data_IF_269659299239
#
_entry.id   IF_269659299239
#
_cell.length_a   1.000
_cell.length_b   1.000
_cell.length_c   1.000
_cell.angle_alpha   90.00
_cell.angle_beta   90.00
_cell.angle_gamma   90.00
#
_symmetry.space_group_name_H-M   'P 1'
#
loop_
_entity.id
_entity.type
_entity.pdbx_description
1 polymer ?
#
# COMPACT_ATOMS: atom_id res chain seq x y z
N UNK A 1 64.36 -23.24 14.28
CA UNK A 1 64.90 -22.37 13.98
C UNK A 1 64.34 -20.84 13.85
N UNK A 2 63.98 -20.02 14.82
CA UNK A 2 63.14 -18.48 14.53
C UNK A 2 63.59 -18.24 12.90
N UNK A 3 62.24 -17.74 12.08
CA UNK A 3 62.52 -15.78 11.98
C UNK A 3 62.04 -15.85 10.87
N UNK A 4 60.81 -14.81 11.22
CA UNK A 4 60.26 -13.48 9.81
C UNK A 4 60.02 -13.33 8.77
N UNK A 5 58.60 -12.93 8.43
CA UNK A 5 58.53 -11.58 7.89
C UNK A 5 58.48 -11.50 6.34
N UNK A 6 57.78 -11.84 5.57
CA UNK A 6 57.85 -10.09 5.01
C UNK A 6 56.37 -10.70 3.74
N UNK A 7 55.27 -9.48 4.01
CA UNK A 7 54.48 -9.23 3.25
C UNK A 7 55.00 -8.05 2.34
N UNK A 8 54.45 -8.30 0.71
CA UNK A 8 54.97 -7.11 -0.34
C UNK A 8 53.65 -6.63 -0.64
N UNK A 9 53.78 -5.44 -1.11
CA UNK A 9 53.20 -4.00 -0.89
C UNK A 9 52.39 -3.96 -2.54
N UNK A 10 51.28 -3.45 -1.83
CA UNK A 10 50.14 -2.96 -2.86
C UNK A 10 50.68 -1.48 -3.66
N UNK A 11 51.11 -0.86 -4.99
CA UNK A 11 51.29 0.29 -5.27
C UNK A 11 49.77 0.66 -5.81
N UNK A 12 50.17 2.73 -5.87
CA UNK A 12 49.19 3.49 -5.63
C UNK A 12 48.32 3.95 -6.03
N UNK A 13 47.24 5.05 -5.70
CA UNK A 13 45.94 5.36 -6.01
C UNK A 13 46.55 6.68 -6.83
N UNK A 14 46.22 7.28 -7.75
CA UNK A 14 45.73 8.57 -8.66
C UNK A 14 44.59 8.60 -9.61
N UNK A 15 43.67 8.63 -9.45
CA UNK A 15 43.11 10.43 -9.35
C UNK A 15 42.65 10.17 -11.21
N UNK A 16 41.51 11.17 -11.04
CA UNK A 16 41.23 11.62 -12.50
C UNK A 16 40.40 10.49 -13.85
N UNK A 17 39.29 10.63 -14.05
CA UNK A 17 37.91 11.89 -14.41
C UNK A 17 36.25 10.82 -14.27
N UNK A 18 35.53 11.35 -13.23
CA UNK A 18 34.84 12.03 -13.73
C UNK A 18 34.07 11.51 -15.14
N UNK A 19 32.88 10.13 -14.88
CA UNK A 19 31.82 10.15 -16.06
C UNK A 19 30.43 9.81 -15.44
N UNK A 20 29.82 10.67 -15.28
CA UNK A 20 28.08 10.62 -14.88
C UNK A 20 27.28 9.61 -14.65
N UNK A 21 26.51 9.51 -13.52
CA UNK A 21 25.49 8.67 -13.80
C UNK A 21 24.20 9.60 -14.00
N UNK A 22 23.75 9.22 -14.71
CA UNK A 22 22.41 9.48 -15.07
C UNK A 22 21.04 9.47 -13.61
N UNK A 23 21.25 10.88 -12.62
CA UNK A 23 20.08 10.77 -11.85
C UNK A 23 18.58 10.84 -12.18
N UNK A 24 17.67 9.98 -12.02
CA UNK A 24 16.14 9.84 -12.60
C UNK A 24 15.77 10.81 -11.94
N UNK A 25 15.34 12.42 -12.00
CA UNK A 25 15.18 13.43 -11.75
C UNK A 25 13.44 13.68 -12.36
N UNK A 26 12.77 13.25 -11.19
CA UNK A 26 10.90 13.53 -11.22
C UNK A 26 11.06 14.73 -11.65
N UNK A 27 9.72 15.32 -12.26
CA UNK A 27 9.10 15.84 -13.42
C UNK A 27 8.50 16.73 -12.13
N UNK A 28 8.72 18.18 -11.69
CA UNK A 28 8.07 19.08 -11.33
C UNK A 28 8.64 20.56 -11.75
N UNK A 29 7.61 21.09 -12.01
CA UNK A 29 7.40 22.90 -11.94
C UNK A 29 6.81 23.33 -13.47
N UNK A 30 5.98 24.06 -13.89
CA UNK A 30 5.72 25.47 -13.12
C UNK A 30 4.46 25.63 -14.13
N UNK A 31 3.25 26.48 -13.24
CA UNK A 31 3.17 27.89 -13.52
C UNK A 31 2.69 28.43 -11.99
N UNK A 32 3.12 29.49 -11.71
CA UNK A 32 2.45 30.08 -10.58
C UNK A 32 1.69 31.57 -10.91
N UNK A 33 0.49 31.60 -10.23
CA UNK A 33 -0.11 33.35 -10.12
C UNK A 33 -0.30 33.23 -8.78
N UNK A 34 -0.22 34.75 -8.01
CA UNK A 34 0.06 35.11 -6.88
C UNK A 34 -1.57 35.36 -6.34
N UNK A 35 -1.53 34.62 -4.76
CA UNK A 35 -2.45 35.35 -4.30
C UNK A 35 -2.30 34.50 -2.73
N UNK A 36 -1.48 35.03 -1.49
CA UNK A 36 -1.67 34.93 -0.44
C UNK A 36 -2.21 33.63 0.71
N UNK A 37 -0.75 33.15 0.75
CA UNK A 37 -0.32 32.21 1.54
C UNK A 37 -0.83 32.18 3.09
N UNK A 38 -1.72 30.66 3.06
CA UNK A 38 -1.41 30.13 4.53
C UNK A 38 -0.57 28.74 4.51
N UNK A 39 -0.39 28.45 5.83
CA UNK A 39 0.57 27.30 5.72
C UNK A 39 0.99 26.88 4.86
N UNK A 40 2.41 26.79 4.14
CA UNK A 40 2.63 25.72 2.77
C UNK A 40 2.74 24.35 3.26
N UNK A 41 1.92 23.10 3.46
CA UNK A 41 2.47 22.22 3.91
C UNK A 41 3.58 21.59 3.04
N UNK A 42 5.02 21.92 3.81
CA UNK A 42 6.21 21.54 4.31
C UNK A 42 6.23 19.96 3.59
N UNK A 43 6.38 19.84 2.88
CA UNK A 43 6.91 18.18 2.25
C UNK A 43 7.68 17.43 3.03
N UNK A 44 7.56 16.70 3.46
CA UNK A 44 8.72 15.62 4.50
C UNK A 44 8.65 16.46 5.97
N UNK A 45 7.73 17.59 6.30
CA UNK A 45 7.86 18.64 7.75
C UNK A 45 7.24 16.80 8.59
N UNK A 46 8.22 16.63 9.58
CA UNK A 46 7.44 15.69 10.94
C UNK A 46 6.40 16.79 12.11
N UNK A 47 5.72 15.55 12.61
CA UNK A 47 4.97 16.15 13.32
C UNK A 47 4.59 15.40 14.56
N UNK A 48 5.18 16.42 15.30
CA UNK A 48 5.22 16.29 17.12
C UNK A 48 3.46 15.23 17.58
N UNK A 49 3.71 14.85 18.54
CA UNK A 49 2.56 14.11 19.19
C UNK A 49 1.58 15.65 19.43
N UNK A 50 1.90 16.87 19.82
CA UNK A 50 1.50 17.31 20.32
C UNK A 50 1.01 18.75 19.16
N UNK A 51 1.39 18.50 18.43
CA UNK A 51 0.55 19.29 16.70
C UNK A 51 -0.27 18.26 16.55
N UNK A 52 -0.27 17.36 16.58
CA UNK A 52 -0.60 16.18 15.99
C UNK A 52 -2.76 16.69 16.49
N UNK A 53 -2.19 16.91 18.02
CA UNK A 53 -3.69 17.20 18.62
C UNK A 53 -3.89 18.41 18.94
N UNK A 54 -3.24 18.98 18.24
CA UNK A 54 -3.58 20.97 18.01
C UNK A 54 -4.26 20.82 17.05
N UNK A 55 -3.78 20.35 15.91
CA UNK A 55 -4.46 20.85 14.46
C UNK A 55 -6.32 19.72 14.69
N UNK A 56 -7.33 21.28 14.12
CA UNK A 56 -8.29 21.21 13.68
C UNK A 56 -8.37 21.18 11.97
N UNK A 57 -9.50 20.75 11.40
CA UNK A 57 -9.81 20.66 9.72
C UNK A 57 -9.47 22.13 9.51
N UNK A 58 -10.16 23.10 10.07
CA UNK A 58 -9.69 24.54 9.45
C UNK A 58 -8.32 24.92 9.11
N UNK A 59 -7.23 24.19 10.02
CA UNK A 59 -5.59 24.75 9.25
C UNK A 59 -5.05 23.76 8.09
N UNK A 60 -5.98 22.80 7.44
CA UNK A 60 -6.17 22.60 6.61
C UNK A 60 -6.73 22.89 5.22
N UNK A 61 -5.52 23.72 4.13
CA UNK A 61 -6.51 24.01 2.70
C UNK A 61 -5.67 23.27 1.76
N UNK A 62 -5.98 22.95 0.80
CA UNK A 62 -5.73 22.79 -0.68
C UNK A 62 -6.03 23.62 -1.95
N UNK A 63 -5.25 24.09 -2.49
CA UNK A 63 -5.53 24.84 -3.85
C UNK A 63 -6.41 23.94 -4.82
N UNK A 64 -5.70 23.17 -4.87
CA UNK A 64 -6.17 21.58 -5.73
C UNK A 64 -7.22 20.97 -6.07
N UNK A 65 -7.93 20.81 -4.66
CA UNK A 65 -9.30 20.50 -4.70
C UNK A 65 -10.05 21.75 -4.33
N UNK A 66 -9.74 22.73 -5.29
CA UNK A 66 -10.93 24.35 -5.83
C UNK A 66 -11.57 23.12 -6.61
N UNK A 67 -13.29 23.53 -7.01
CA UNK A 67 -13.50 23.01 -8.37
C UNK A 67 -13.17 23.65 -9.64
N UNK A 68 -12.74 24.87 -9.54
CA UNK A 68 -12.46 25.62 -10.80
C UNK A 68 -10.88 25.23 -11.24
N UNK A 69 -9.96 25.25 -10.03
CA UNK A 69 -8.42 24.43 -10.21
C UNK A 69 -8.50 22.79 -10.79
N UNK A 70 -9.47 21.82 -9.89
CA UNK A 70 -9.65 20.39 -10.07
C UNK A 70 -10.22 19.90 -11.68
N UNK A 71 -10.84 21.34 -11.73
CA UNK A 71 -11.52 20.82 -13.28
C UNK A 71 -10.68 21.04 -14.68
N UNK A 72 -9.77 22.58 -14.31
CA UNK A 72 -8.71 22.87 -15.15
C UNK A 72 -7.73 21.84 -15.24
N UNK A 73 -6.88 21.33 -14.07
CA UNK A 73 -6.11 20.36 -14.14
C UNK A 73 -6.73 19.03 -14.67
N UNK A 74 -7.51 18.28 -14.11
CA UNK A 74 -8.58 17.33 -14.64
C UNK A 74 -8.75 17.46 -16.33
N UNK A 75 -9.15 18.22 -16.88
CA UNK A 75 -9.29 18.27 -18.44
C UNK A 75 -8.00 19.09 -19.34
N UNK A 76 -6.75 19.06 -18.79
CA UNK A 76 -6.04 19.62 -19.13
C UNK A 76 -5.07 18.00 -19.26
N UNK A 77 -5.00 16.88 -18.09
CA UNK A 77 -4.32 15.74 -17.72
C UNK A 77 -5.27 15.10 -18.86
N UNK A 78 -7.16 14.76 -19.07
CA UNK A 78 -7.41 14.02 -19.85
C UNK A 78 -6.98 14.17 -21.64
N UNK A 79 -7.24 15.80 -21.85
CA UNK A 79 -6.70 16.13 -23.02
C UNK A 79 -5.12 15.21 -23.63
N UNK A 80 -4.59 15.50 -22.41
CA UNK A 80 -3.31 14.79 -23.09
C UNK A 80 -3.00 13.45 -23.00
N UNK A 81 -4.38 12.96 -22.33
CA UNK A 81 -4.25 11.42 -22.42
C UNK A 81 -4.93 10.95 -23.78
N UNK A 82 -5.58 11.90 -24.30
CA UNK A 82 -6.19 11.53 -25.62
C UNK A 82 -5.57 11.77 -26.80
N UNK A 83 -4.37 12.86 -26.70
CA UNK A 83 -3.22 12.65 -27.63
C UNK A 83 -2.67 11.89 -27.60
N UNK A 84 -2.71 11.24 -26.88
CA UNK A 84 -1.14 10.08 -26.38
C UNK A 84 -1.65 8.92 -26.93
N UNK A 85 -3.51 8.70 -26.85
CA UNK A 85 -3.86 7.83 -27.62
C UNK A 85 -4.05 8.00 -28.83
N UNK A 86 -4.46 8.51 -29.46
CA UNK A 86 -4.23 9.05 -30.52
C UNK A 86 -3.06 9.05 -31.62
N UNK A 87 -1.79 9.29 -30.74
CA UNK A 87 -0.55 9.05 -31.64
C UNK A 87 -0.87 7.45 -32.95
N UNK A 88 -0.61 7.68 -33.95
CA UNK A 88 -0.54 6.87 -34.91
C UNK A 88 0.62 5.50 -34.23
N UNK A 89 0.76 4.28 -34.83
CA UNK A 89 1.22 3.29 -34.47
C UNK A 89 2.62 3.40 -34.93
N UNK A 90 3.74 3.47 -33.62
CA UNK A 90 5.02 3.52 -33.74
C UNK A 90 5.52 3.83 -32.30
N UNK A 91 7.05 4.20 -32.46
CA UNK A 91 7.84 4.69 -31.32
C UNK A 91 7.18 5.75 -30.43
N UNK A 92 6.98 6.55 -30.76
CA UNK A 92 5.74 8.00 -29.77
C UNK A 92 4.67 7.51 -29.47
N UNK A 93 4.05 6.19 -30.08
CA UNK A 93 2.60 5.58 -29.33
C UNK A 93 2.87 4.94 -28.21
N UNK A 94 4.16 3.96 -28.01
CA UNK A 94 5.00 2.74 -27.92
C UNK A 94 5.29 3.81 -26.29
N UNK A 95 6.34 4.59 -26.36
CA UNK A 95 6.83 5.34 -25.59
C UNK A 95 5.75 6.22 -24.55
N UNK A 96 4.68 6.55 -25.12
CA UNK A 96 3.65 7.16 -24.46
C UNK A 96 2.72 6.43 -23.61
N UNK A 97 2.98 5.12 -24.20
CA UNK A 97 1.40 4.07 -23.27
C UNK A 97 1.75 3.88 -22.05
N UNK A 98 2.98 3.82 -21.40
CA UNK A 98 2.72 3.51 -19.97
C UNK A 98 2.47 4.73 -19.27
N UNK A 99 2.33 5.85 -19.08
CA UNK A 99 1.73 7.31 -18.72
C UNK A 99 0.67 7.34 -19.36
N UNK A 100 -0.10 6.89 -20.68
CA UNK A 100 -1.53 7.01 -20.83
C UNK A 100 -2.34 5.69 -20.09
N UNK A 101 -1.83 4.69 -19.94
CA UNK A 101 -2.31 4.20 -18.97
C UNK A 101 -1.94 4.41 -17.73
N UNK A 102 -1.69 4.79 -17.00
CA UNK A 102 -1.60 5.31 -15.69
C UNK A 102 -2.24 6.09 -15.22
N UNK A 103 -2.75 7.16 -16.44
CA UNK A 103 -3.85 8.25 -16.62
C UNK A 103 -4.59 7.42 -16.74
N UNK A 104 -5.28 6.43 -17.16
CA UNK A 104 -6.74 5.85 -17.43
C UNK A 104 -7.01 5.04 -15.96
N UNK A 105 -6.00 4.48 -15.19
CA UNK A 105 -5.90 4.06 -14.17
C UNK A 105 -6.41 4.87 -12.91
N UNK A 106 -5.60 6.45 -12.64
CA UNK A 106 -5.97 7.08 -11.81
C UNK A 106 -7.43 8.18 -12.20
N UNK A 107 -7.64 7.80 -13.40
CA UNK A 107 -9.36 9.18 -13.81
C UNK A 107 -10.18 8.59 -13.71
N UNK A 108 -9.97 6.65 -13.64
CA UNK A 108 -11.03 5.72 -14.27
C UNK A 108 -11.79 6.05 -15.65
N UNK A 109 -10.98 6.82 -16.88
CA UNK A 109 -11.51 7.03 -18.07
C UNK A 109 -10.82 7.05 -19.24
N UNK A 110 -11.42 6.81 -20.51
CA UNK A 110 -10.84 6.55 -21.30
C UNK A 110 -10.82 5.40 -21.28
N UNK A 111 -11.34 3.92 -20.98
CA UNK A 111 -11.00 3.07 -20.59
C UNK A 111 -11.23 1.95 -22.35
N UNK A 112 -11.90 2.31 -23.11
CA UNK A 112 -11.96 1.68 -24.43
C UNK A 112 -11.31 2.45 -25.22
N UNK A 113 -10.78 4.04 -24.79
CA UNK A 113 -10.24 4.21 -25.99
C UNK A 113 -8.64 3.82 -25.77
N UNK A 114 -8.49 3.28 -24.22
CA UNK A 114 -7.07 2.90 -24.45
C UNK A 114 -6.70 0.73 -24.53
N UNK A 115 -8.26 0.20 -24.72
CA UNK A 115 -8.32 -1.13 -24.90
C UNK A 115 -7.47 -1.77 -26.44
N UNK A 116 -7.89 -0.96 -27.57
CA UNK A 116 -6.31 -1.46 -28.42
C UNK A 116 -5.05 -1.34 -28.16
N UNK A 117 -4.50 0.00 -27.82
CA UNK A 117 -3.04 0.26 -27.79
C UNK A 117 -2.59 -1.04 -26.51
N UNK A 118 -3.46 -1.09 -25.52
CA UNK A 118 -2.85 -1.92 -24.37
C UNK A 118 -3.12 -2.91 -24.68
N UNK A 119 -4.29 -3.83 -25.77
CA UNK A 119 -3.82 -5.58 -26.20
C UNK A 119 -2.63 -5.18 -27.47
N UNK A 120 -2.71 -4.81 -28.37
CA UNK A 120 -1.47 -4.86 -29.31
C UNK A 120 -0.01 -4.55 -28.37
N UNK A 121 -0.12 -3.87 -27.38
CA UNK A 121 1.59 -3.76 -26.74
C UNK A 121 1.91 -5.81 -26.12
N UNK A 122 1.14 -6.33 -25.97
CA UNK A 122 1.10 -8.04 -24.86
C UNK A 122 2.12 -8.41 -26.11
N UNK A 123 1.56 -9.06 -27.41
CA UNK A 123 2.90 -9.63 -28.16
C UNK A 123 4.23 -9.27 -28.08
N UNK A 124 4.42 -7.86 -27.94
CA UNK A 124 6.16 -7.85 -28.11
C UNK A 124 6.27 -7.32 -26.54
N UNK A 125 5.64 -7.68 -25.44
CA UNK A 125 5.87 -7.28 -23.81
C UNK A 125 6.99 -7.60 -23.37
N UNK A 126 7.35 -8.78 -23.66
CA UNK A 126 8.39 -9.89 -23.36
C UNK A 126 9.94 -9.03 -23.62
N UNK A 127 10.27 -7.99 -24.57
CA UNK A 127 11.30 -7.21 -24.89
C UNK A 127 11.09 -6.03 -24.49
N UNK A 128 9.92 -6.04 -24.28
CA UNK A 128 10.32 -4.24 -23.11
C UNK A 128 10.95 -4.27 -21.99
N UNK A 129 11.39 -3.13 -21.55
CA UNK A 129 11.81 -2.89 -19.94
C UNK A 129 10.92 -3.28 -19.12
N UNK A 130 11.50 -4.02 -18.13
CA UNK A 130 10.75 -4.80 -16.77
C UNK A 130 9.35 -4.10 -16.56
N UNK A 131 9.74 -2.09 -16.42
CA UNK A 131 8.77 -1.04 -16.39
C UNK A 131 7.50 -0.73 -16.37
N UNK A 132 8.29 -0.91 -18.35
CA UNK A 132 7.25 -1.24 -19.60
C UNK A 132 5.81 -2.41 -19.29
N UNK A 133 6.88 -3.37 -18.97
CA UNK A 133 5.96 -4.45 -18.90
C UNK A 133 5.02 -4.74 -18.08
N UNK A 134 5.26 -3.96 -16.63
CA UNK A 134 4.69 -3.72 -15.16
C UNK A 134 3.41 -2.63 -15.52
N UNK A 135 3.50 -1.71 -16.29
CA UNK A 135 3.03 -0.17 -16.40
C UNK A 135 1.31 -1.38 -17.21
N UNK A 136 1.87 -1.85 -18.48
CA UNK A 136 0.86 -2.52 -19.01
C UNK A 136 -0.09 -3.39 -18.45
N UNK A 137 0.64 -4.59 -17.96
CA UNK A 137 0.25 -5.56 -17.53
C UNK A 137 -0.73 -5.29 -16.65
N UNK A 138 -0.41 -3.99 -15.36
CA UNK A 138 -0.94 -3.70 -14.19
C UNK A 138 -2.21 -2.70 -14.65
N UNK A 139 -2.37 -2.20 -16.02
CA UNK A 139 -3.77 -1.57 -16.51
C UNK A 139 -4.41 -3.15 -17.31
N UNK A 140 -3.72 -4.07 -17.92
CA UNK A 140 -4.70 -5.04 -18.61
C UNK A 140 -5.43 -5.88 -17.14
N UNK A 141 -4.36 -5.98 -15.88
CA UNK A 141 -5.00 -6.77 -14.78
C UNK A 141 -6.44 -6.21 -14.34
N UNK A 142 -6.13 -4.82 -14.45
CA UNK A 142 -7.59 -3.82 -13.82
C UNK A 142 -8.51 -3.70 -14.45
N UNK A 143 -8.15 -3.65 -16.31
CA UNK A 143 -9.72 -3.53 -17.28
C UNK A 143 -10.04 -4.35 -18.16
N UNK A 144 -8.44 -4.80 -18.31
CA UNK A 144 -8.80 -6.40 -19.59
C UNK A 144 -8.58 -7.37 -19.62
N UNK A 145 -8.48 -8.35 -18.61
CA UNK A 145 -7.99 -9.21 -18.17
C UNK A 145 -8.45 -10.38 -19.05
N UNK A 146 -9.60 -10.32 -19.09
CA UNK A 146 -10.43 -11.54 -20.00
C UNK A 146 -10.35 -11.22 -21.32
N UNK A 147 -10.00 -10.43 -22.02
CA UNK A 147 -9.67 -10.44 -23.34
C UNK A 147 -8.42 -10.07 -23.96
N UNK A 148 -7.41 -9.94 -22.43
CA UNK A 148 -6.08 -10.82 -22.63
C UNK A 148 -5.82 -11.87 -22.93
N UNK A 149 -6.81 -12.81 -21.92
CA UNK A 149 -6.34 -14.09 -21.62
C UNK A 149 -5.36 -14.56 -22.73
N UNK A 150 -5.76 -14.88 -23.97
CA UNK A 150 -4.82 -15.44 -25.26
C UNK A 150 -3.84 -14.88 -25.33
N UNK A 151 -3.48 -14.15 -25.08
CA UNK A 151 -2.35 -13.09 -25.73
C UNK A 151 -1.38 -13.15 -24.32
N UNK A 152 -1.77 -13.64 -23.03
CA UNK A 152 -1.11 -13.53 -21.85
C UNK A 152 -0.67 -14.93 -21.89
N UNK A 153 -1.21 -16.00 -21.91
CA UNK A 153 -1.38 -17.05 -21.93
C UNK A 153 0.28 -17.76 -22.58
N UNK A 154 0.90 -17.10 -23.83
CA UNK A 154 1.49 -17.41 -25.02
C UNK A 154 2.87 -16.01 -23.90
N UNK A 155 2.47 -15.30 -24.05
CA UNK A 155 3.54 -14.19 -23.16
C UNK A 155 4.39 -14.95 -21.98
N UNK A 156 3.34 -15.31 -21.02
CA UNK A 156 3.74 -16.29 -19.41
C UNK A 156 4.77 -16.81 -19.64
N UNK A 157 5.22 -17.26 -20.62
CA UNK A 157 6.41 -18.31 -21.37
C UNK A 157 7.70 -17.14 -21.79
N UNK A 158 7.40 -16.06 -21.59
CA UNK A 158 8.76 -15.43 -22.09
C UNK A 158 8.97 -14.03 -21.24
N UNK A 159 8.50 -13.73 -19.77
CA UNK A 159 8.01 -13.15 -18.66
C UNK A 159 9.92 -13.46 -18.26
N UNK A 160 10.77 -12.47 -18.47
CA UNK A 160 12.05 -13.31 -17.87
C UNK A 160 12.15 -12.91 -16.13
N UNK A 161 11.32 -11.98 -15.78
CA UNK A 161 11.10 -11.39 -14.48
C UNK A 161 10.15 -11.67 -13.53
N UNK A 162 10.15 -12.13 -12.59
CA UNK A 162 9.60 -12.94 -11.38
C UNK A 162 8.12 -11.48 -11.45
N UNK A 163 8.34 -10.30 -10.85
CA UNK A 163 6.90 -9.42 -11.11
C UNK A 163 6.28 -9.58 -11.99
N UNK A 164 6.51 -9.50 -13.52
CA UNK A 164 5.92 -8.98 -14.51
C UNK A 164 5.10 -10.39 -14.60
N UNK A 165 6.09 -11.61 -14.20
CA UNK A 165 5.45 -12.92 -14.55
C UNK A 165 4.01 -13.31 -13.71
N UNK A 166 4.03 -12.67 -12.26
CA UNK A 166 3.13 -12.53 -11.06
C UNK A 166 2.33 -11.77 -11.48
N UNK A 167 2.22 -10.47 -12.25
CA UNK A 167 1.16 -9.62 -12.83
C UNK A 167 0.13 -10.27 -13.87
N UNK A 168 1.10 -10.72 -15.05
CA UNK A 168 0.44 -11.83 -15.83
C UNK A 168 0.02 -13.22 -15.37
N UNK A 169 0.62 -13.64 -14.52
CA UNK A 169 -0.52 -14.96 -13.53
C UNK A 169 -1.68 -13.91 -12.88
N UNK A 170 -1.58 -13.40 -12.21
CA UNK A 170 -2.94 -12.47 -11.47
C UNK A 170 -4.14 -12.32 -12.70
N UNK A 171 -3.25 -11.56 -13.42
CA UNK A 171 -4.73 -11.17 -14.53
C UNK A 171 -5.10 -12.80 -15.43
N UNK A 172 -4.36 -13.26 -15.84
CA UNK A 172 -4.54 -14.76 -16.26
C UNK A 172 -6.08 -15.04 -15.21
N UNK A 173 -5.73 -15.44 -14.19
CA UNK A 173 -6.84 -15.80 -12.82
C UNK A 173 -7.75 -15.29 -12.57
N UNK A 174 -7.75 -13.46 -13.29
CA UNK A 174 -8.71 -12.54 -12.43
C UNK A 174 -10.27 -13.16 -13.20
N UNK A 175 -10.66 -13.09 -14.71
CA UNK A 175 -11.76 -13.71 -14.98
C UNK A 175 -12.30 -14.95 -14.50
N UNK A 176 -11.69 -15.66 -14.42
CA UNK A 176 -11.54 -17.44 -14.30
C UNK A 176 -12.79 -17.94 -13.08
N UNK A 177 -13.19 -18.56 -13.45
CA UNK A 177 -14.49 -19.20 -11.85
C UNK A 177 -14.15 -21.13 -12.27
N UNK A 178 -14.49 -21.76 -11.07
CA UNK A 178 -14.83 -23.18 -11.18
C UNK A 178 -13.63 -23.50 -11.49
N UNK A 179 -14.10 -24.79 -12.02
CA UNK A 179 -12.79 -25.79 -12.98
C UNK A 179 -11.61 -25.17 -13.72
N UNK A 180 -12.22 -23.97 -15.10
CA UNK A 180 -11.42 -23.22 -15.32
C UNK A 180 -10.67 -22.35 -14.73
N UNK A 181 -11.02 -21.87 -13.43
CA UNK A 181 -9.74 -21.04 -12.95
C UNK A 181 -8.80 -22.27 -12.12
N UNK A 182 -9.32 -23.59 -11.77
CA UNK A 182 -8.60 -25.24 -11.07
C UNK A 182 -7.55 -25.59 -11.98
N UNK A 183 -8.00 -25.16 -13.49
CA UNK A 183 -6.63 -25.88 -14.57
C UNK A 183 -5.93 -25.00 -14.79
N UNK A 184 -6.38 -23.14 -14.65
CA UNK A 184 -5.39 -22.26 -15.16
C UNK A 184 -4.53 -21.81 -14.17
N UNK A 185 -4.35 -22.61 -12.52
CA UNK A 185 -3.70 -22.32 -11.42
C UNK A 185 -2.56 -23.57 -11.61
N UNK A 186 -3.26 -24.72 -12.10
CA UNK A 186 -1.95 -26.23 -12.21
C UNK A 186 -1.25 -25.51 -13.50
N UNK A 187 -1.39 -25.15 -14.52
CA UNK A 187 -1.11 -24.72 -15.23
C UNK A 187 -0.02 -23.72 -15.56
N UNK A 188 -0.60 -22.23 -14.33
CA UNK A 188 0.55 -21.24 -13.78
C UNK A 188 1.67 -21.84 -13.07
N UNK A 189 1.38 -22.56 -11.92
CA UNK A 189 2.01 -23.41 -11.35
C UNK A 189 3.37 -23.86 -11.25
N UNK A 190 2.81 -24.56 -12.57
CA UNK A 190 3.85 -25.65 -13.46
C UNK A 190 4.51 -24.72 -14.10
N UNK A 191 4.49 -23.78 -15.15
CA UNK A 191 4.97 -22.50 -16.09
C UNK A 191 5.86 -22.03 -14.70
N UNK A 192 5.47 -21.69 -13.88
CA UNK A 192 6.15 -21.00 -12.89
C UNK A 192 7.30 -21.61 -12.13
N UNK A 193 7.35 -22.78 -11.90
CA UNK A 193 8.09 -23.65 -11.41
C UNK A 193 9.52 -24.05 -12.40
N UNK A 194 8.81 -24.38 -14.06
CA UNK A 194 9.99 -24.50 -14.64
C UNK A 194 10.83 -22.92 -14.98
N UNK A 195 9.76 -22.12 -15.46
CA UNK A 195 10.56 -20.78 -15.32
C UNK A 195 11.69 -20.08 -14.04
N UNK A 196 11.00 -20.43 -13.30
CA UNK A 196 12.06 -20.10 -11.92
C UNK A 196 12.15 -21.27 -10.79
N UNK A 197 13.12 -21.56 -10.96
CA UNK A 197 13.48 -22.97 -9.95
C UNK A 197 13.57 -22.17 -8.07
N UNK A 198 14.06 -20.51 -8.23
CA UNK A 198 13.88 -20.78 -6.92
C UNK A 198 12.75 -20.11 -6.80
N UNK A 199 11.67 -20.47 -7.40
CA UNK A 199 10.29 -19.78 -6.74
C UNK A 199 10.20 -19.31 -5.23
N UNK A 200 10.37 -20.50 -4.31
CA UNK A 200 10.09 -20.32 -3.02
C UNK A 200 10.43 -19.44 -2.29
N UNK A 201 11.91 -18.65 -2.84
CA UNK A 201 12.89 -17.88 -2.22
C UNK A 201 12.14 -16.20 -3.52
N UNK A 202 12.15 -16.49 -4.10
CA UNK A 202 11.54 -14.87 -4.55
C UNK A 202 9.63 -15.01 -4.24
N UNK A 203 9.59 -13.74 -3.25
CA UNK A 203 8.77 -13.39 -2.56
C UNK A 203 7.45 -12.99 -2.97
N UNK A 204 7.17 -12.38 -4.31
CA UNK A 204 6.07 -12.67 -5.58
C UNK A 204 5.96 -13.50 -5.96
N UNK A 205 6.78 -14.49 -6.56
CA UNK A 205 6.41 -15.68 -6.87
C UNK A 205 5.54 -16.81 -5.69
N UNK A 206 6.75 -16.90 -4.44
CA UNK A 206 6.27 -17.56 -3.08
C UNK A 206 4.70 -17.04 -3.29
N UNK A 207 4.44 -16.04 -2.74
CA UNK A 207 2.83 -15.30 -2.61
C UNK A 207 1.89 -15.98 -4.07
N UNK A 208 2.10 -15.50 -4.92
CA UNK A 208 1.74 -16.63 -6.23
C UNK A 208 1.22 -17.89 -5.97
N UNK A 209 2.55 -18.76 -5.24
CA UNK A 209 2.31 -20.15 -5.18
C UNK A 209 1.08 -20.12 -4.01
N UNK A 210 1.21 -19.41 -2.90
CA UNK A 210 0.15 -19.55 -2.12
C UNK A 210 -1.44 -19.55 -2.71
N UNK A 211 -1.49 -18.63 -3.51
CA UNK A 211 -2.60 -18.59 -4.08
C UNK A 211 -3.27 -19.62 -5.45
N UNK A 212 -2.16 -19.77 -5.41
CA UNK A 212 -2.35 -21.27 -6.63
C UNK A 212 -2.40 -22.48 -6.25
N UNK A 213 -1.97 -23.36 -4.76
CA UNK A 213 -2.06 -24.37 -3.74
C UNK A 213 -3.70 -24.74 -3.39
N UNK A 214 -5.03 -23.75 -3.93
CA UNK A 214 -6.34 -23.68 -3.00
C UNK A 214 -6.00 -22.52 -2.09
N UNK A 215 -7.11 -21.38 -1.79
CA UNK A 215 -7.10 -20.31 -1.47
C UNK A 215 -7.07 -20.76 0.17
N UNK A 216 -6.49 -19.75 1.19
CA UNK A 216 -6.44 -20.14 2.60
C UNK A 216 -7.67 -21.47 3.24
N UNK A 217 -7.28 -22.48 3.31
CA UNK A 217 -8.17 -23.56 3.82
C UNK A 217 -8.44 -23.57 4.93
N UNK A 218 -9.46 -23.04 5.04
CA UNK A 218 -10.27 -23.28 6.35
C UNK A 218 -10.65 -21.74 7.15
N UNK A 219 -11.26 -21.90 8.17
CA UNK A 219 -11.60 -20.27 8.92
C UNK A 219 -10.16 -19.83 9.59
N UNK A 220 -10.23 -18.45 9.47
CA UNK A 220 -9.15 -17.91 10.31
C UNK A 220 -9.13 -18.26 12.12
N UNK A 221 -8.28 -18.42 12.80
CA UNK A 221 -8.03 -18.07 13.88
C UNK A 221 -8.57 -17.23 15.08
N UNK A 222 -9.36 -17.26 15.91
CA UNK A 222 -10.08 -16.39 16.45
C UNK A 222 -9.48 -14.66 16.61
N UNK A 223 -10.48 -13.98 15.86
CA UNK A 223 -9.95 -12.35 15.93
C UNK A 223 -9.65 -11.84 16.99
N UNK A 224 -10.70 -11.95 18.26
CA UNK A 224 -10.34 -11.88 19.37
C UNK A 224 -8.86 -11.85 19.88
N UNK A 225 -8.20 -13.30 19.36
CA UNK A 225 -6.56 -13.28 20.19
C UNK A 225 -5.68 -12.19 19.19
N UNK A 226 -6.40 -11.69 17.95
CA UNK A 226 -4.86 -11.11 17.19
C UNK A 226 -5.25 -9.90 17.85
N UNK A 227 -6.95 -9.22 18.17
CA UNK A 227 -7.12 -7.80 18.28
C UNK A 227 -6.56 -8.15 20.05
N UNK A 228 -6.57 -8.82 20.98
CA UNK A 228 -5.55 -8.98 22.48
C UNK A 228 -4.08 -9.07 22.17
N UNK A 229 -3.60 -9.28 20.76
CA UNK A 229 -1.91 -10.08 20.98
C UNK A 229 -1.30 -8.54 21.27
N UNK A 230 -0.75 -8.85 22.31
CA UNK A 230 0.14 -7.67 22.60
C UNK A 230 1.40 -6.92 21.71
N UNK A 231 1.67 -7.66 20.48
CA UNK A 231 3.05 -7.15 19.89
C UNK A 231 3.92 -6.62 20.38
N UNK A 232 4.02 -5.20 21.31
CA UNK A 232 4.88 -4.46 22.10
C UNK A 232 3.47 -4.22 23.34
N UNK A 233 3.51 -4.27 24.32
CA UNK A 233 3.21 -3.86 25.78
C UNK A 233 3.08 -2.26 25.39
N UNK A 234 2.19 -1.52 25.82
CA UNK A 234 2.58 -0.12 26.21
C UNK A 234 2.48 1.03 24.61
N UNK A 235 2.25 0.20 23.35
CA UNK A 235 2.54 1.43 22.60
C UNK A 235 0.46 0.17 21.82
N UNK A 236 -0.07 1.83 21.24
CA UNK A 236 -1.32 1.37 20.52
C UNK A 236 -0.84 1.05 19.25
N UNK A 237 -2.13 0.24 18.60
CA UNK A 237 -2.48 -0.86 17.60
C UNK A 237 -3.64 -0.12 17.16
N UNK A 238 -3.43 0.17 15.88
CA UNK A 238 -4.22 0.93 14.66
C UNK A 238 -4.67 -0.76 13.94
N UNK A 239 -6.11 -1.35 13.84
CA UNK A 239 -6.15 -2.63 13.09
C UNK A 239 -7.36 -2.06 11.91
N UNK A 240 -6.92 -2.22 10.99
CA UNK A 240 -7.47 -1.66 9.69
C UNK A 240 -8.11 -3.23 8.86
N UNK A 241 -9.40 -3.44 9.55
CA UNK A 241 -10.12 -4.46 8.84
C UNK A 241 -10.68 -4.37 7.67
N UNK A 242 -10.66 -5.61 6.36
CA UNK A 242 -11.17 -5.48 5.00
C UNK A 242 -11.59 -6.23 4.56
N UNK A 243 -12.41 -6.05 3.58
CA UNK A 243 -13.13 -7.01 3.00
C UNK A 243 -11.79 -7.88 1.69
N UNK A 244 -11.82 -9.18 1.51
CA UNK A 244 -11.19 -9.89 0.39
C UNK A 244 -11.43 -9.12 -0.75
N UNK A 245 -10.33 -9.12 -1.64
CA UNK A 245 -10.24 -7.96 -3.18
C UNK A 245 -10.05 -6.36 -2.86
N UNK A 246 -10.61 -5.43 -1.34
CA UNK A 246 -10.66 -4.59 -1.07
C UNK A 246 -11.46 -3.74 -2.21
N UNK A 247 -12.57 -4.41 -2.38
CA UNK A 247 -13.46 -3.64 -3.58
C UNK A 247 -14.62 -2.86 -2.57
N UNK A 248 -14.64 -2.96 -1.28
CA UNK A 248 -15.45 -1.95 -0.53
C UNK A 248 -14.62 -1.32 0.62
N UNK A 249 -15.12 -0.37 1.19
CA UNK A 249 -14.80 -0.03 2.91
C UNK A 249 -13.93 -0.69 3.75
N UNK A 250 -13.17 -0.94 4.43
CA UNK A 250 -12.88 -1.44 5.46
C UNK A 250 -12.69 -0.25 6.48
N UNK A 251 -12.28 -0.83 7.50
CA UNK A 251 -12.61 0.10 8.77
C UNK A 251 -11.35 -0.06 9.99
N UNK A 252 -11.21 1.16 10.47
CA UNK A 252 -10.07 1.52 10.77
C UNK A 252 -10.39 1.33 12.72
N UNK A 253 -10.04 0.79 13.35
CA UNK A 253 -10.14 0.54 15.11
C UNK A 253 -9.11 0.87 15.61
N UNK A 254 -9.09 1.61 16.75
CA UNK A 254 -7.80 1.60 17.61
C UNK A 254 -7.96 1.04 19.36
N UNK A 255 -7.10 0.31 19.37
CA UNK A 255 -6.43 -0.23 20.79
C UNK A 255 -5.60 0.67 21.20
N UNK A 256 -5.52 0.85 22.88
CA UNK A 256 -4.85 1.78 23.23
C UNK A 256 -3.51 0.81 24.00
N UNK A 257 -2.60 1.51 24.62
CA UNK A 257 -1.65 0.74 25.09
C UNK A 257 -2.08 0.03 26.40
N UNK A 258 -3.26 0.31 26.83
CA UNK A 258 -3.24 -0.32 28.16
C UNK A 258 -4.37 -1.74 27.87
N UNK A 259 -4.72 -2.06 26.40
CA UNK A 259 -5.48 -2.87 26.01
C UNK A 259 -6.78 -2.39 25.45
N UNK A 260 -7.32 -1.63 26.20
CA UNK A 260 -8.97 -1.64 25.92
C UNK A 260 -8.60 -0.74 24.57
N UNK A 261 -10.04 -0.81 23.96
CA UNK A 261 -10.42 -0.01 22.36
C UNK A 261 -10.71 1.20 22.95
N UNK A 262 -10.54 2.39 22.18
CA UNK A 262 -10.72 3.54 22.15
C UNK A 262 -12.46 3.66 21.39
N UNK A 263 -13.02 4.78 22.42
CA UNK A 263 -14.30 5.22 22.50
C UNK A 263 -14.59 6.36 22.12
N UNK A 264 -15.70 6.54 21.06
CA UNK A 264 -15.98 7.86 21.28
C UNK A 264 -16.83 8.02 22.68
N UNK A 265 -17.21 9.50 22.60
CA UNK A 265 -17.79 10.33 24.06
C UNK A 265 -19.06 9.56 24.20
N UNK A 266 -20.02 8.83 23.23
CA UNK A 266 -21.47 8.35 23.66
C UNK A 266 -20.91 6.89 23.58
N UNK A 267 -19.92 6.16 24.02
CA UNK A 267 -19.25 4.97 24.11
C UNK A 267 -19.52 3.81 23.38
N UNK A 268 -19.44 4.29 21.85
CA UNK A 268 -19.52 3.58 21.07
C UNK A 268 -18.24 3.43 20.25
N UNK A 269 -17.88 2.22 19.56
CA UNK A 269 -16.23 1.89 19.20
C UNK A 269 -15.52 3.16 17.86
N UNK A 270 -14.48 3.40 18.48
CA UNK A 270 -14.04 4.73 17.63
C UNK A 270 -13.43 3.50 16.55
N UNK A 271 -13.81 4.38 15.26
CA UNK A 271 -13.91 4.12 14.22
C UNK A 271 -13.73 5.04 12.86
N UNK A 272 -12.75 4.75 12.17
CA UNK A 272 -12.77 5.66 10.52
C UNK A 272 -12.78 4.53 9.15
N UNK A 273 -13.41 4.87 8.46
CA UNK A 273 -13.51 3.81 7.35
C UNK A 273 -12.41 4.41 6.52
N UNK A 274 -12.01 3.33 5.93
CA UNK A 274 -10.18 3.14 5.73
C UNK A 274 -10.32 1.94 4.06
N UNK A 275 -10.16 2.96 2.88
CA UNK A 275 -9.66 1.90 2.16
C UNK A 275 -8.08 1.23 1.65
N UNK A 276 -8.28 0.34 1.68
CA UNK A 276 -6.46 -0.71 1.06
C UNK A 276 -6.37 -0.79 -0.07
N UNK A 277 -6.80 0.10 -1.42
CA UNK A 277 -7.29 -0.69 -2.38
C UNK A 277 -6.14 0.36 -3.49
N UNK A 278 -5.41 -0.56 -4.15
CA UNK A 278 -4.78 0.37 -5.03
C UNK A 278 -5.17 0.69 -6.67
N UNK A 279 -5.06 1.40 -7.71
CA UNK A 279 -5.32 1.63 -8.50
C UNK A 279 -5.37 0.01 -9.79
N UNK A 280 -4.39 -0.31 -9.68
CA UNK A 280 -4.35 -1.49 -10.51
C UNK A 280 -4.96 -3.00 -9.98
N UNK A 281 -5.41 -2.64 -8.63
CA UNK A 281 -6.06 -3.74 -7.46
C UNK A 281 -4.67 -5.05 -7.68
N UNK A 282 -3.61 -5.22 -7.76
CA UNK A 282 -2.72 -5.78 -7.84
C UNK A 282 -2.70 -6.21 -6.33
N UNK A 283 -2.06 -7.29 -5.63
CA UNK A 283 -1.62 -8.16 -4.50
C UNK A 283 -0.45 -7.24 -4.04
N UNK A 284 -0.32 -7.58 -2.58
CA UNK A 284 0.14 -6.65 -1.88
C UNK A 284 1.72 -6.44 -1.65
N UNK A 285 1.98 -7.93 -2.38
CA UNK A 285 3.70 -8.24 -2.93
C UNK A 285 3.99 -7.67 -4.16
N UNK A 286 2.95 -7.09 -5.08
CA UNK A 286 4.00 -6.37 -5.97
C UNK A 286 3.34 -4.99 -5.81
N UNK A 287 4.72 -4.18 -6.92
CA UNK A 287 4.91 -2.73 -6.65
C UNK A 287 3.84 -2.14 -6.82
N UNK A 288 3.02 -1.33 -6.45
CA UNK A 288 1.77 -0.33 -6.39
C UNK A 288 0.29 -1.42 -6.72
N UNK A 289 0.90 -2.31 -5.68
CA UNK A 289 -0.23 -3.42 -5.44
C UNK A 289 -1.07 -2.98 -4.15
N UNK A 290 -2.37 -3.37 -4.10
CA UNK A 290 -3.05 -3.59 -2.21
C UNK A 290 -1.99 -3.53 -1.13
N UNK A 291 -2.87 -2.92 -0.33
CA UNK A 291 -2.01 -3.11 0.83
C UNK A 291 -1.79 -4.39 1.80
N UNK A 292 -0.65 -4.78 1.81
CA UNK A 292 -0.42 -6.40 2.27
C UNK A 292 -1.49 -6.53 3.80
N UNK A 293 -1.53 -7.43 3.81
CA UNK A 293 -2.17 -7.74 5.05
C UNK A 293 -0.74 -8.15 5.94
N UNK A 294 -1.01 -8.16 7.25
CA UNK A 294 0.38 -8.49 7.95
C UNK A 294 0.29 -6.93 9.02
N UNK A 295 1.73 -7.18 9.81
CA UNK A 295 2.00 -6.21 10.88
C UNK A 295 2.79 -5.37 10.42
N UNK A 296 2.94 -4.05 10.46
CA UNK A 296 3.89 -2.76 10.39
C UNK A 296 3.92 -2.06 11.44
N UNK A 297 5.03 -1.47 11.48
CA UNK A 297 5.28 -0.75 12.24
C UNK A 297 5.17 0.77 11.94
N UNK A 298 4.42 1.51 13.15
CA UNK A 298 3.90 3.50 12.63
C UNK A 298 5.20 3.67 13.46
N UNK A 299 5.93 4.79 12.54
CA UNK A 299 7.26 5.35 12.83
C UNK A 299 6.87 6.88 13.26
N UNK A 300 5.92 7.60 13.31
CA UNK A 300 5.94 8.75 13.34
C UNK A 300 4.70 9.12 12.54
N UNK A 301 4.61 10.28 11.88
CA UNK A 301 3.71 11.48 11.39
C UNK A 301 3.97 12.21 10.69
N UNK A 302 4.06 12.54 9.46
CA UNK A 302 4.49 13.87 8.49
C UNK A 302 3.47 13.49 7.76
N UNK A 303 4.03 15.35 6.73
CA UNK A 303 3.37 16.04 5.34
C UNK A 303 3.89 15.58 4.25
N UNK A 304 2.82 14.79 3.05
CA UNK A 304 3.83 14.21 1.85
C UNK A 304 3.85 15.27 1.05
N UNK A 305 4.98 14.33 0.53
CA UNK A 305 5.36 15.25 -1.22
C UNK A 305 4.11 15.00 -1.80
N UNK A 306 3.55 13.95 -2.27
CA UNK A 306 3.03 13.70 -3.15
C UNK A 306 1.54 14.47 -3.28
N UNK A 307 1.46 15.62 -4.28
CA UNK A 307 0.43 15.92 -4.33
C UNK A 307 -1.16 15.34 -4.67
N UNK A 308 -1.42 14.18 -4.36
CA UNK A 308 -2.53 12.86 -4.38
C UNK A 308 -3.16 12.93 -2.84
N UNK A 309 -1.84 12.97 -2.32
CA UNK A 309 -2.30 12.73 -0.68
C UNK A 309 -2.83 14.21 0.12
N UNK A 310 -2.02 15.18 -0.19
CA UNK A 310 -2.46 16.78 0.30
C UNK A 310 -1.97 16.63 1.82
N UNK A 311 -2.35 18.24 2.29
CA UNK A 311 -1.89 18.71 3.18
C UNK A 311 -1.19 18.07 4.93
N UNK A 312 -3.11 17.30 5.11
CA UNK A 312 -3.44 16.85 6.18
C UNK A 312 -2.27 15.67 6.63
N UNK A 313 -1.45 15.29 7.65
CA UNK A 313 -0.40 14.32 8.58
C UNK A 313 -1.03 13.36 7.99
N UNK A 314 -0.14 12.49 7.36
CA UNK A 314 -0.60 11.11 7.64
C UNK A 314 0.15 10.46 8.53
N UNK A 315 0.07 8.97 8.91
CA UNK A 315 0.95 8.36 9.73
C UNK A 315 2.24 7.45 8.91
N UNK A 316 3.02 7.55 9.43
CA UNK A 316 4.08 6.91 8.51
C UNK A 316 4.36 5.61 9.00
N UNK A 317 4.28 4.10 7.74
CA UNK A 317 4.30 2.90 8.39
C UNK A 317 5.45 2.40 7.77
N UNK A 318 5.78 1.17 8.63
CA UNK A 318 7.05 0.52 7.62
C UNK A 318 6.44 -1.52 7.80
N UNK A 319 7.14 -1.26 6.87
CA UNK A 319 6.58 -2.79 6.98
C UNK A 319 7.94 -4.07 7.39
N UNK A 320 7.78 -4.87 7.21
CA UNK A 320 8.94 -6.08 7.97
C UNK A 320 10.26 -5.81 6.68
N UNK A 321 11.54 -5.79 7.44
CA UNK A 321 12.53 -5.20 6.27
C UNK A 321 12.57 -4.31 5.67
N UNK A 322 11.89 -2.96 5.36
CA UNK A 322 11.97 -1.64 5.10
C UNK A 322 12.62 -1.07 6.34
N UNK A 323 12.15 -1.70 7.54
CA UNK A 323 13.11 -1.07 8.58
C UNK A 323 13.87 -1.89 9.25
N UNK A 324 15.08 -1.85 10.56
CA UNK A 324 15.74 -2.51 10.83
C UNK A 324 15.05 -3.29 11.88
N UNK A 325 15.07 -4.84 12.77
CA UNK A 325 14.24 -5.15 13.48
C UNK A 325 14.09 -4.07 14.74
N UNK A 326 15.46 -3.98 15.52
CA UNK A 326 15.14 -2.55 16.41
C UNK A 326 14.34 -1.44 16.25
N UNK A 327 14.06 -1.02 14.95
CA UNK A 327 13.33 0.06 14.54
C UNK A 327 11.71 -0.56 14.54
N UNK A 328 11.43 -1.65 13.70
CA UNK A 328 10.20 -2.42 13.61
C UNK A 328 9.50 -2.48 15.25
N UNK A 329 10.48 -3.49 16.00
CA UNK A 329 9.91 -4.00 17.14
C UNK A 329 10.02 -2.46 18.17
N UNK A 330 10.76 -1.46 17.40
CA UNK A 330 10.47 -0.40 18.53
C UNK A 330 11.93 0.12 20.07
N UNK A 331 12.46 -1.33 20.01
CA UNK A 331 13.12 -1.73 21.15
C UNK A 331 14.36 -0.80 20.70
N UNK A 332 15.18 -0.37 21.62
CA UNK A 332 17.21 0.17 21.71
C UNK A 332 18.01 -1.29 21.22
N UNK A 333 18.54 -1.00 20.20
CA UNK A 333 20.16 -1.74 20.34
C UNK A 333 19.89 -3.11 19.96
N UNK A 334 18.69 -3.66 19.33
CA UNK A 334 18.96 -4.48 18.61
C UNK A 334 19.81 -4.66 17.55
N UNK A 335 20.56 -6.17 17.79
CA UNK A 335 21.39 -6.42 16.79
C UNK A 335 21.05 -7.57 15.41
N UNK A 336 19.58 -8.34 15.75
CA UNK A 336 19.18 -8.89 15.53
C UNK A 336 18.97 -8.83 13.51
N UNK A 337 19.28 -9.70 12.93
CA UNK A 337 18.47 -9.81 11.15
C UNK A 337 17.15 -10.35 11.20
N UNK A 338 16.79 -9.82 10.18
CA UNK A 338 15.36 -10.25 9.92
C UNK A 338 15.23 -11.70 9.40
N UNK A 339 14.24 -12.46 10.24
CA UNK A 339 14.10 -13.98 9.65
C UNK A 339 12.68 -14.15 9.73
N UNK A 340 11.76 -15.04 8.95
CA UNK A 340 10.16 -14.95 8.88
C UNK A 340 9.57 -15.80 10.35
N UNK A 341 10.39 -16.05 11.36
CA UNK A 341 10.23 -16.74 12.63
C UNK A 341 10.28 -15.31 13.46
N UNK A 342 11.36 -14.61 13.56
CA UNK A 342 11.07 -12.98 14.41
C UNK A 342 10.13 -12.26 14.11
N UNK A 343 9.30 -12.75 12.49
CA UNK A 343 7.91 -11.88 12.59
C UNK A 343 7.03 -12.38 12.97
N UNK A 344 6.96 -13.60 12.97
CA UNK A 344 5.76 -14.53 13.27
C UNK A 344 5.82 -14.50 14.82
N UNK A 345 7.05 -14.16 15.53
CA UNK A 345 7.09 -14.11 16.94
C UNK A 345 6.15 -12.56 17.95
N UNK A 346 5.89 -11.60 16.92
CA UNK A 346 4.78 -11.10 17.21
C UNK A 346 3.25 -11.09 17.04
N UNK A 347 3.27 -12.37 16.44
CA UNK A 347 1.70 -12.80 16.42
C UNK A 347 1.36 -13.83 17.48
N UNK A 348 -0.20 -13.51 17.70
CA UNK A 348 -0.15 -15.02 18.70
C UNK A 348 -0.26 -16.54 18.18
N UNK A 349 0.08 -17.46 18.55
CA UNK A 349 0.44 -18.39 18.40
C UNK A 349 -0.91 -19.17 17.38
N UNK A 350 -2.06 -19.14 17.27
CA UNK A 350 -2.94 -19.42 16.76
C UNK A 350 -2.62 -18.87 15.01
N UNK A 351 -2.04 -17.25 15.24
CA UNK A 351 -2.05 -16.82 14.12
C UNK A 351 -0.76 -17.27 13.16
N UNK A 352 0.53 -17.72 13.78
CA UNK A 352 1.59 -17.87 13.46
C UNK A 352 1.82 -18.54 11.76
N UNK A 353 0.31 -19.32 11.65
CA UNK A 353 0.48 -20.61 10.51
C UNK A 353 -0.49 -20.01 9.76
N UNK A 354 -1.08 -18.72 9.71
CA UNK A 354 -2.02 -17.95 9.37
C UNK A 354 -1.44 -17.39 7.58
N UNK A 355 -1.38 -18.22 6.61
CA UNK A 355 -0.39 -17.29 5.99
C UNK A 355 -0.64 -16.53 5.12
N UNK A 356 -1.88 -16.25 5.07
CA UNK A 356 -2.54 -14.55 4.82
C UNK A 356 -1.78 -13.09 5.62
N UNK A 357 -1.67 -13.44 7.05
CA UNK A 357 -0.86 -12.38 7.36
C UNK A 357 0.72 -11.98 7.33
N UNK A 358 1.12 -13.32 6.42
CA UNK A 358 2.84 -13.29 5.95
C UNK A 358 3.12 -12.62 4.50
N UNK A 359 1.41 -12.03 3.93
CA UNK A 359 1.63 -10.79 2.87
C UNK A 359 2.52 -9.65 3.05
N UNK A 360 2.79 -9.27 4.80
CA UNK A 360 3.35 -7.96 4.72
C UNK A 360 4.67 -8.32 5.22
N UNK A 361 5.25 -9.21 5.79
CA UNK A 361 6.44 -9.76 5.34
C UNK A 361 7.14 -10.03 4.12
N UNK A 362 6.21 -10.55 2.85
CA UNK A 362 6.64 -11.15 1.80
C UNK A 362 6.87 -9.84 0.99
N UNK A 363 5.73 -8.74 1.39
CA UNK A 363 6.18 -7.45 0.49
C UNK A 363 7.05 -6.85 0.84
N UNK A 364 7.78 -7.14 2.12
CA UNK A 364 8.90 -6.47 2.68
C UNK A 364 10.15 -7.02 1.68
N UNK A 365 10.19 -7.87 1.81
CA UNK A 365 10.72 -9.24 0.99
C UNK A 365 10.92 -8.70 -0.45
N UNK A 366 10.26 -8.38 -1.01
CA UNK A 366 9.99 -7.68 -2.09
C UNK A 366 10.17 -6.34 -2.65
N UNK A 367 10.30 -5.70 -1.60
CA UNK A 367 11.17 -4.24 -1.32
C UNK A 367 9.88 -3.02 -1.79
N UNK A 368 8.64 -3.29 -1.15
CA UNK A 368 7.65 -2.58 -0.95
C UNK A 368 8.05 -1.92 0.35
N UNK A 369 7.83 -0.49 0.32
CA UNK A 369 8.26 0.14 0.92
C UNK A 369 7.25 1.37 1.04
N UNK A 370 7.19 2.37 1.70
CA UNK A 370 6.47 3.95 1.90
C UNK A 370 5.56 3.73 1.72
N UNK A 371 4.34 2.65 2.45
CA UNK A 371 3.43 2.53 3.00
C UNK A 371 2.31 2.88 3.91
N UNK A 372 1.59 4.19 3.28
CA UNK A 372 1.16 4.95 4.62
C UNK A 372 -0.24 4.93 4.87
N UNK A 373 -0.25 5.73 6.61
CA UNK A 373 -2.12 5.69 6.20
C UNK A 373 -2.40 7.16 6.37
N UNK A 374 -2.95 7.53 5.12
CA UNK A 374 -3.25 9.16 4.87
C UNK A 374 -4.71 9.57 4.11
N UNK A 375 -4.71 11.09 4.14
CA UNK A 375 -6.08 11.57 3.65
C UNK A 375 -6.35 11.12 2.07
N UNK A 376 -6.76 12.32 1.27
CA UNK A 376 -6.75 12.27 0.11
C UNK A 376 -7.76 13.46 -0.65
N UNK A 377 -6.67 13.85 -1.56
CA UNK A 377 -7.14 15.33 -2.31
C UNK A 377 -7.36 15.12 -3.90
N UNK A 378 -7.62 13.82 -4.12
CA UNK A 378 -8.04 13.08 -5.47
C UNK A 378 -9.66 13.04 -5.37
N UNK A 379 -9.74 13.74 -6.20
CA UNK A 379 -11.67 13.93 -6.57
C UNK A 379 -11.99 12.16 -6.31
N UNK A 380 -12.88 11.93 -5.70
CA UNK A 380 -13.54 10.85 -5.27
C UNK A 380 -14.92 10.44 -6.40
N UNK A 381 -15.22 11.66 -6.93
CA UNK A 381 -16.54 11.69 -8.75
C UNK A 381 -15.82 10.57 -9.67
N UNK A 382 -14.04 10.70 -9.44
CA UNK A 382 -13.87 9.57 -11.15
C UNK A 382 -14.21 8.67 -10.38
N UNK A 383 -14.72 7.79 -9.15
CA UNK A 383 -14.48 6.55 -8.76
C UNK A 383 -16.11 6.29 -8.23
N UNK A 384 -17.14 7.01 -8.51
CA UNK A 384 -18.87 7.53 -8.10
C UNK A 384 -19.39 6.12 -8.60
N UNK A 385 -19.12 5.44 -9.52
CA UNK A 385 -20.11 4.01 -9.92
C UNK A 385 -19.17 2.73 -8.77
N UNK A 386 -17.87 3.23 -8.17
CA UNK A 386 -17.19 1.98 -7.54
C UNK A 386 -17.55 1.79 -6.17
N UNK A 387 -17.97 0.39 -6.17
CA UNK A 387 -17.99 0.24 -4.37
C UNK A 387 -17.64 0.45 -3.27
N UNK A 388 -16.53 1.34 -3.63
CA UNK A 388 -16.12 1.75 -2.56
C UNK A 388 -15.45 3.53 -2.39
N UNK A 389 -16.68 3.63 -3.01
CA UNK A 389 -16.70 5.34 -3.05
C UNK A 389 -17.77 5.62 -1.87
N UNK A 390 -17.14 6.52 -1.39
CA UNK A 390 -16.45 7.76 -1.66
C UNK A 390 -15.15 7.70 -1.43
N UNK A 391 -14.66 6.59 -1.42
CA UNK A 391 -12.89 6.70 -1.09
C UNK A 391 -12.24 6.62 -2.85
N UNK A 392 -11.21 7.08 -2.33
CA UNK A 392 -10.24 7.18 -3.80
C UNK A 392 -8.97 5.89 -3.73
N UNK A 393 -8.87 4.91 -4.40
CA UNK A 393 -7.74 3.89 -4.75
C UNK A 393 -6.29 5.11 -4.94
N UNK A 394 -5.37 4.39 -4.45
CA UNK A 394 -3.93 5.00 -4.29
C UNK A 394 -3.07 4.30 -5.14
N UNK A 395 -1.70 4.33 -4.81
CA UNK A 395 -0.23 3.79 -5.42
C UNK A 395 -0.36 3.15 -4.23
N UNK A 396 -1.55 1.88 -3.13
CA UNK A 396 -1.30 0.81 -2.06
C UNK A 396 -0.81 1.34 -0.98
N UNK A 397 -1.28 2.36 -0.45
CA UNK A 397 -1.61 3.46 0.43
C UNK A 397 -2.88 2.88 1.46
N UNK A 398 -2.91 3.13 2.47
CA UNK A 398 -4.36 2.77 3.26
C UNK A 398 -4.97 4.60 3.35
N UNK A 399 -6.00 4.15 3.06
CA UNK A 399 -6.86 5.79 2.58
C UNK A 399 -7.87 5.95 3.63
N UNK A 400 -8.10 7.16 4.15
CA UNK A 400 -9.32 7.41 4.88
C UNK A 400 -9.96 8.78 4.28
N UNK A 401 -11.46 8.74 3.85
CA UNK A 401 -12.07 9.83 3.50
C UNK A 401 -11.73 10.93 3.57
N UNK A 402 -11.61 12.04 3.02
CA UNK A 402 -12.07 13.30 3.76
C UNK A 402 -12.86 14.21 2.40
N UNK A 403 -13.65 15.11 3.32
CA UNK A 403 -13.96 16.18 2.43
C UNK A 403 -13.48 17.44 2.44
N UNK A 404 -13.42 18.08 1.31
CA UNK A 404 -12.59 19.32 0.83
C UNK A 404 -14.16 20.56 0.29
N UNK A 405 -13.84 21.40 0.45
CA UNK A 405 -14.61 22.63 0.31
C UNK A 405 -14.70 23.03 -1.03
N UNK A 406 -15.40 22.27 -2.70
CA UNK A 406 -14.81 23.24 -3.44
C UNK A 406 -14.79 24.56 -3.91
N UNK A 407 -15.37 25.76 -3.57
CA UNK A 407 -15.37 26.67 -3.48
C UNK A 407 -14.07 27.18 -2.96
N UNK A 408 -13.89 27.28 -1.57
CA UNK A 408 -12.29 27.41 -0.73
C UNK A 408 -11.30 26.68 -0.66
N UNK A 409 -11.14 25.19 -1.06
CA UNK A 409 -10.36 23.94 -0.88
C UNK A 409 -10.03 23.91 0.45
N UNK A 410 -10.73 24.45 1.64
CA UNK A 410 -10.39 24.06 2.99
C UNK A 410 -10.93 22.96 3.15
N UNK A 411 -10.46 22.15 4.27
CA UNK A 411 -10.98 20.65 4.55
C UNK A 411 -12.09 20.63 5.60
N UNK A 412 -13.25 20.15 5.48
CA UNK A 412 -14.61 20.51 6.68
C UNK A 412 -14.52 18.68 7.27
N UNK A 413 -14.16 17.59 6.42
CA UNK A 413 -13.80 16.80 7.37
C UNK A 413 -12.55 15.86 6.94
N UNK A 414 -12.09 14.91 7.78
CA UNK A 414 -11.14 13.75 7.96
C UNK A 414 -11.03 13.15 8.69
N UNK A 415 -11.48 11.79 7.98
CA UNK A 415 -11.08 10.71 8.85
C UNK A 415 -9.65 10.66 9.15
N UNK A 416 -8.48 10.58 8.34
CA UNK A 416 -7.01 10.62 8.33
C UNK A 416 -7.17 11.41 9.71
N UNK A 417 -6.94 12.70 9.80
CA UNK A 417 -7.48 13.65 10.66
C UNK A 417 -7.77 12.92 12.19
N UNK A 418 -8.57 12.80 12.44
CA UNK A 418 -9.28 11.89 13.31
C UNK A 418 -8.59 10.54 13.81
N UNK A 419 -7.97 9.71 12.77
CA UNK A 419 -7.14 8.78 13.08
C UNK A 419 -5.76 8.65 13.36
N UNK A 420 -5.49 9.91 12.99
CA UNK A 420 -3.90 10.13 13.62
C UNK A 420 -4.13 11.00 15.07
N UNK A 421 -4.93 11.92 15.22
CA UNK A 421 -5.41 12.36 16.31
C UNK A 421 -5.75 11.14 17.50
N UNK A 422 -6.64 10.33 16.90
CA UNK A 422 -7.08 8.86 18.26
C UNK A 422 -5.61 8.49 18.50
N UNK A 423 -4.73 8.24 17.72
CA UNK A 423 -3.47 7.64 17.64
C UNK A 423 -2.68 8.29 18.46
N UNK A 424 -2.30 9.65 17.93
CA UNK A 424 -1.86 10.77 18.93
C UNK A 424 -2.08 10.45 21.05
N UNK A 425 -3.60 10.64 20.90
CA UNK A 425 -4.06 10.75 22.30
C UNK A 425 -3.80 9.79 23.19
N UNK A 426 -3.70 8.02 22.22
CA UNK A 426 -4.16 7.21 22.78
C UNK A 426 -1.92 6.41 23.21
N UNK A 427 -1.30 7.24 22.34
CA UNK A 427 0.36 7.12 22.33
C UNK A 427 0.49 7.83 23.76
N UNK A 428 0.20 9.06 23.76
CA UNK A 428 0.60 10.11 24.98
C UNK A 428 -0.08 9.13 26.41
N UNK A 429 -0.85 8.23 26.54
CA UNK A 429 -1.62 7.80 27.51
C UNK A 429 -0.65 6.55 27.83
N UNK A 430 -0.02 6.31 27.07
CA UNK A 430 1.28 5.05 27.18
C UNK A 430 2.38 5.52 28.07
N UNK A 431 3.56 4.67 28.58
CA UNK A 431 5.04 5.02 28.89
C UNK A 431 5.49 5.47 27.82
N UNK A 432 5.23 5.31 26.80
CA UNK A 432 6.14 6.04 25.61
C UNK A 432 5.79 7.23 25.41
N UNK A 433 4.40 7.76 25.71
CA UNK A 433 3.90 9.31 25.68
C UNK A 433 4.89 10.22 25.79
N UNK A 434 5.79 10.15 26.37
CA UNK A 434 6.81 11.83 26.26
C UNK A 434 7.40 11.59 25.63
N UNK A 435 7.35 10.59 24.28
CA UNK A 435 8.50 10.76 23.13
C UNK A 435 7.71 11.68 22.12
N UNK A 436 8.66 12.76 21.37
CA UNK A 436 8.36 13.87 20.46
C UNK A 436 7.60 13.03 19.58
N UNK A 437 7.67 11.81 18.63
CA UNK A 437 6.72 11.29 17.65
C UNK A 437 5.90 10.09 18.21
N UNK A 438 4.50 10.17 17.90
CA UNK A 438 3.86 9.22 17.69
C UNK A 438 4.41 8.36 17.42
N UNK A 439 4.21 6.37 17.49
CA UNK A 439 4.87 5.19 17.57
C UNK A 439 3.96 4.35 17.76
N UNK A 440 3.30 3.09 16.93
CA UNK A 440 2.55 1.78 17.40
C UNK A 440 2.57 1.25 16.30
N UNK A 441 1.35 0.31 16.19
CA UNK A 441 1.63 -0.63 15.18
C UNK A 441 0.47 -0.41 14.24
N UNK A 442 0.24 -1.14 13.32
CA UNK A 442 -0.99 -1.01 12.45
C UNK A 442 -0.97 -2.81 12.21
N UNK A 443 -2.03 -3.41 12.14
CA UNK A 443 -2.36 -4.48 11.44
C UNK A 443 -3.44 -4.51 10.54
N UNK A 444 -3.37 -5.05 9.16
CA UNK A 444 -4.61 -4.93 8.29
C UNK A 444 -4.36 -6.09 8.19
N UNK A 445 -5.76 -6.84 8.14
CA UNK A 445 -6.36 -7.56 8.07
C UNK A 445 -7.82 -8.02 7.03
N UNK A 446 -8.09 -9.12 6.47
CA UNK A 446 -9.26 -9.48 5.67
C UNK A 446 -10.10 -10.28 6.42
N UNK A 447 -11.30 -9.66 6.90
CA UNK A 447 -12.17 -10.85 7.33
C UNK A 447 -13.08 -11.66 6.53
N UNK A 448 -13.26 -12.88 7.21
CA UNK A 448 -14.09 -13.56 6.14
C UNK A 448 -15.47 -13.17 5.66
N UNK A 449 -16.05 -12.89 4.89
CA UNK A 449 -17.50 -13.43 4.38
C UNK A 449 -17.72 -11.54 4.14
N UNK A 450 -19.13 -11.41 3.92
CA UNK A 450 -19.36 -9.79 3.27
C UNK A 450 -19.30 -9.87 2.29
N UNK A 451 -20.30 -8.64 0.90
CA UNK A 451 -19.69 -8.21 -0.05
C UNK A 451 -19.96 -6.58 0.17
N UNK A 452 -20.43 -6.35 1.49
CA UNK A 452 -20.41 -5.03 1.61
C UNK A 452 -19.44 -4.37 2.70
N UNK A 453 -19.23 -2.91 2.53
CA UNK A 453 -18.32 -2.55 4.10
C UNK A 453 -18.00 -3.16 5.42
N UNK A 454 -17.35 -3.29 6.05
CA UNK A 454 -16.75 -3.43 6.96
C UNK A 454 -17.89 -2.91 8.29
N UNK A 455 -18.56 -3.37 9.06
CA UNK A 455 -19.73 -2.61 9.68
C UNK A 455 -18.71 -2.77 11.58
N UNK A 456 -19.45 -1.87 12.19
CA UNK A 456 -19.29 -1.95 13.22
C UNK A 456 -19.74 -3.78 14.27
N UNK A 457 -21.06 -3.41 13.73
CA UNK A 457 -21.41 -4.82 14.86
C UNK A 457 -21.34 -6.48 14.27
N UNK A 458 -20.68 -6.51 13.58
CA UNK A 458 -19.52 -7.45 12.82
C UNK A 458 -18.35 -8.00 14.02
N UNK A 459 -17.70 -6.65 14.50
CA UNK A 459 -16.72 -6.57 15.48
C UNK A 459 -16.58 -6.01 17.40
N UNK A 460 -18.09 -6.35 17.44
CA UNK A 460 -18.38 -5.81 19.05
C UNK A 460 -18.08 -7.95 19.51
N UNK A 461 -18.25 -8.54 19.33
CA UNK A 461 -17.87 -9.50 19.82
C UNK A 461 -16.64 -9.90 19.77
N UNK A 462 -15.78 -9.54 19.29
CA UNK A 462 -13.81 -9.80 19.12
C UNK A 462 -13.51 -8.95 19.95
N UNK A 463 -14.09 -7.12 19.83
CA UNK A 463 -13.47 -6.73 21.03
C UNK A 463 -13.64 -6.93 22.20
N UNK A 464 -15.07 -6.87 22.72
CA UNK A 464 -15.17 -7.28 23.66
C UNK A 464 -14.43 -8.58 24.52
N UNK A 465 -13.87 -9.79 23.77
CA UNK A 465 -13.53 -10.71 24.31
C UNK A 465 -12.15 -10.32 24.05
N UNK A 466 -11.92 -10.03 23.31
CA UNK A 466 -10.32 -9.32 23.17
C UNK A 466 -10.15 -8.41 24.29
N UNK A 467 -10.91 -7.38 24.81
CA UNK A 467 -10.77 -6.70 26.00
C UNK A 467 -10.27 -7.52 27.57
N UNK A 468 -11.26 -8.33 27.23
CA UNK A 468 -11.28 -9.34 28.38
C UNK A 468 -9.73 -10.78 28.62
N UNK A 469 -9.74 -10.87 27.26
CA UNK A 469 -8.72 -11.63 27.19
C UNK A 469 -7.12 -11.09 27.48
N UNK A 470 -7.30 -9.68 27.48
CA UNK A 470 -6.05 -8.85 27.65
C UNK A 470 -6.05 -8.19 29.00
N UNK A 471 -7.46 -8.13 29.43
CA UNK A 471 -7.46 -8.38 31.34
C UNK A 471 -6.66 -8.87 32.50
N UNK A 472 -7.04 -10.46 31.69
CA UNK A 472 -6.82 -12.04 32.20
C UNK A 472 -4.99 -12.58 32.06
N UNK A 473 -4.44 -11.25 31.25
CA UNK A 473 -3.04 -12.10 31.17
C UNK A 473 -2.48 -12.05 32.82
N UNK A 474 -1.18 -12.17 33.05
CA UNK A 474 0.14 -12.25 33.88
C UNK A 474 0.14 -11.03 33.82
N UNK A 475 0.54 -9.72 34.51
CA UNK A 475 1.12 -8.54 34.32
C UNK A 475 2.84 -8.74 35.08
#
# INVERSE_FOLDING_TARGET
MSSFLMRAPLPPVSKLQQLQKPLLICLLATLWGCASQPPTALPGKRHSTQELLGYSVSDFHWQATRAEQEQARREQELQLLRERLALPPGEAAEAALPEALAAVLLYNREIEAARGPALTALPGLAAKPADYQRQVLSAVHRFYAAEAAPQLWPLLARLGTPREFAIAAYALLRPLQGATRDAARTQIQARMQLQFPAWREEPRLRALGLLLKNGPDGAPPPLAELLAAPLRTGLPVVFSLQRPGREVLGLAILRGPDGRFVREADGRLFQVPQLARALADLPGTITLGNTPQGLFAVRGSSTASNPSIGPTPFLETKLPIEAPVAEFFQVDGSDLDWSEALYEALLPASWRQWEPLKEAWLAGRAGRDEILMHGSVVNPAYYREAPYYPATPTAGCLTAPEQWDPATGRLLASGQLRLAQAFARSFSQGPGGQEPMVKGYLLVLELPGGSGPVREGELEAAVREAERLWLSRPR
#
